data_IF_212921621504
#
_entry.id   IF_212921621504
#
_cell.length_a   1.000
_cell.length_b   1.000
_cell.length_c   1.000
_cell.angle_alpha   90.00
_cell.angle_beta   90.00
_cell.angle_gamma   90.00
#
_symmetry.space_group_name_H-M   'P 1'
#
loop_
_entity.id
_entity.type
_entity.pdbx_description
1 polymer ?
#
# COMPACT_ATOMS: atom_id res chain seq x y z
N UNK A 1 -22.82 -59.14 -42.79
CA UNK A 1 -24.04 -57.91 -42.29
C UNK A 1 -23.91 -58.77 -40.61
N UNK A 2 -23.33 -57.72 -39.69
CA UNK A 2 -23.81 -57.46 -37.81
C UNK A 2 -22.76 -56.26 -37.55
N UNK A 3 -23.66 -55.31 -37.33
CA UNK A 3 -23.05 -54.39 -36.90
C UNK A 3 -23.37 -53.89 -35.49
N UNK A 4 -22.42 -53.81 -34.81
CA UNK A 4 -22.78 -53.55 -33.50
C UNK A 4 -21.77 -52.39 -32.84
N UNK A 5 -22.56 -51.33 -32.74
CA UNK A 5 -22.59 -50.16 -32.04
C UNK A 5 -21.56 -50.32 -30.69
N UNK A 6 -20.51 -49.89 -30.40
CA UNK A 6 -20.15 -49.31 -28.63
C UNK A 6 -20.12 -48.42 -28.73
N UNK A 7 -20.92 -47.63 -27.44
CA UNK A 7 -21.39 -46.43 -27.15
C UNK A 7 -20.10 -46.47 -26.07
N UNK A 8 -19.51 -45.52 -26.05
CA UNK A 8 -18.90 -44.57 -24.57
C UNK A 8 -17.62 -44.73 -23.86
N UNK A 9 -16.41 -44.06 -24.15
CA UNK A 9 -16.18 -43.76 -22.91
C UNK A 9 -15.01 -42.15 -23.24
N UNK A 10 -15.99 -40.70 -23.34
CA UNK A 10 -15.08 -39.84 -23.35
C UNK A 10 -14.50 -39.93 -22.06
N UNK A 11 -13.49 -40.19 -21.94
CA UNK A 11 -12.68 -39.74 -20.63
C UNK A 11 -12.49 -38.06 -20.47
N UNK A 12 -13.53 -37.66 -20.08
CA UNK A 12 -13.09 -36.18 -19.20
C UNK A 12 -12.12 -36.01 -18.12
N UNK A 13 -11.29 -36.32 -18.26
CA UNK A 13 -9.93 -35.85 -17.15
C UNK A 13 -10.61 -34.53 -16.46
N UNK A 14 -11.39 -34.72 -15.76
CA UNK A 14 -11.69 -34.03 -14.64
C UNK A 14 -10.28 -32.96 -13.77
N UNK A 15 -9.31 -32.65 -14.75
CA UNK A 15 -8.41 -31.94 -13.76
C UNK A 15 -9.11 -31.10 -12.79
N UNK A 16 -8.91 -31.87 -11.43
CA UNK A 16 -10.05 -31.74 -10.29
C UNK A 16 -8.20 -30.22 -10.01
N UNK A 17 -8.71 -29.13 -10.35
CA UNK A 17 -8.79 -28.15 -9.55
C UNK A 17 -8.03 -28.02 -8.06
N UNK A 18 -7.14 -28.93 -7.61
CA UNK A 18 -7.22 -28.38 -6.07
C UNK A 18 -6.17 -27.25 -5.94
N UNK A 19 -7.24 -26.11 -5.94
CA UNK A 19 -7.01 -25.08 -5.26
C UNK A 19 -6.55 -25.65 -4.05
N UNK A 20 -4.80 -25.50 -3.76
CA UNK A 20 -4.40 -25.95 -2.79
C UNK A 20 -4.60 -24.19 -1.61
N UNK A 21 -5.32 -23.85 -1.53
CA UNK A 21 -5.47 -23.03 -0.26
C UNK A 21 -4.06 -23.41 0.39
N UNK A 22 -3.02 -22.46 0.06
CA UNK A 22 -2.10 -23.14 0.85
C UNK A 22 -2.29 -22.34 2.47
N UNK A 23 -1.85 -23.08 3.47
CA UNK A 23 -2.74 -22.25 4.74
C UNK A 23 -1.55 -21.25 5.29
N UNK A 24 -1.48 -20.60 4.53
CA UNK A 24 -0.32 -19.24 4.94
C UNK A 24 -0.74 -19.18 6.23
N UNK A 25 0.09 -19.35 7.42
CA UNK A 25 0.82 -19.05 8.47
C UNK A 25 1.48 -17.53 8.73
N UNK A 26 0.48 -16.36 8.89
CA UNK A 26 0.65 -15.19 9.82
C UNK A 26 1.60 -15.08 10.74
N UNK A 27 2.80 -14.87 10.51
CA UNK A 27 3.46 -14.59 11.99
C UNK A 27 3.22 -13.16 12.58
N UNK A 28 2.79 -13.00 13.96
CA UNK A 28 2.46 -11.66 14.39
C UNK A 28 3.29 -9.79 14.35
N UNK A 29 2.79 -9.20 13.86
CA UNK A 29 3.88 -8.19 13.35
C UNK A 29 4.69 -7.65 14.81
N UNK A 30 6.06 -7.28 14.99
CA UNK A 30 6.30 -6.82 15.74
C UNK A 30 6.39 -5.49 16.25
N UNK A 31 5.71 -4.92 15.66
CA UNK A 31 5.63 -3.09 15.68
C UNK A 31 4.19 -2.79 16.41
N UNK A 32 3.11 -3.98 16.79
CA UNK A 32 1.80 -3.41 17.30
C UNK A 32 2.28 -2.75 18.21
N UNK A 33 1.40 -1.87 18.76
CA UNK A 33 1.07 -1.09 19.55
C UNK A 33 -0.21 -1.22 20.77
N UNK A 34 -0.04 -0.44 21.90
CA UNK A 34 -1.01 -0.80 22.92
C UNK A 34 -2.19 0.35 22.13
N UNK A 35 -3.72 0.16 22.80
CA UNK A 35 -4.65 1.14 21.74
C UNK A 35 -4.54 2.51 23.33
N UNK A 36 -3.92 2.20 24.46
CA UNK A 36 -3.63 3.70 24.79
C UNK A 36 -2.19 4.57 24.50
N UNK A 37 -1.16 3.98 24.15
CA UNK A 37 -0.39 4.73 22.82
C UNK A 37 -1.08 5.00 22.06
N UNK A 38 -1.80 4.34 21.09
CA UNK A 38 -2.45 5.09 20.03
C UNK A 38 -3.15 6.36 20.10
N UNK A 39 -3.97 6.27 21.58
CA UNK A 39 -4.61 7.40 21.61
C UNK A 39 -3.81 8.77 21.90
N UNK A 40 -2.92 8.49 22.69
CA UNK A 40 -1.93 9.86 22.78
C UNK A 40 -1.06 10.04 21.59
N UNK A 41 -0.63 9.34 20.81
CA UNK A 41 -0.47 9.69 19.69
C UNK A 41 -1.46 10.76 19.01
N UNK A 42 -2.98 10.09 19.14
CA UNK A 42 -3.60 10.74 18.00
C UNK A 42 -3.81 12.45 18.80
N UNK A 43 -4.10 12.14 19.92
CA UNK A 43 -4.16 13.27 20.59
C UNK A 43 -2.93 14.49 20.69
N UNK A 44 -2.06 13.42 20.41
CA UNK A 44 -0.64 14.74 19.86
C UNK A 44 -0.85 15.47 18.82
N UNK A 45 -0.57 14.66 18.29
CA UNK A 45 -0.90 14.56 16.64
C UNK A 45 -2.27 16.06 16.82
N UNK A 46 -3.45 15.86 16.75
CA UNK A 46 -4.32 16.79 16.76
C UNK A 46 -3.99 17.88 17.36
N UNK A 47 -3.41 18.01 18.68
CA UNK A 47 -3.14 20.08 19.13
C UNK A 47 -1.73 20.07 18.95
N UNK A 48 -0.45 19.67 18.17
CA UNK A 48 0.79 20.00 17.61
C UNK A 48 0.51 19.97 16.44
N UNK A 49 -0.47 19.57 15.13
CA UNK A 49 -0.10 19.48 13.85
C UNK A 49 -1.45 19.76 13.18
N UNK A 50 -2.87 19.51 13.89
CA UNK A 50 -3.82 18.96 12.68
C UNK A 50 -4.13 20.87 12.95
N UNK A 51 -4.62 21.47 14.17
CA UNK A 51 -4.99 22.40 14.82
C UNK A 51 -4.11 23.64 13.93
N UNK A 52 -2.95 23.40 14.02
CA UNK A 52 -2.25 24.71 13.16
C UNK A 52 -2.20 24.59 11.28
N UNK A 53 -2.48 23.28 11.12
CA UNK A 53 -2.20 23.21 9.65
C UNK A 53 -3.49 23.18 9.29
N UNK A 54 -5.05 23.30 10.09
CA UNK A 54 -6.68 23.60 9.87
C UNK A 54 -6.43 25.36 9.86
N UNK A 55 -5.72 25.80 10.63
CA UNK A 55 -6.03 27.26 10.96
C UNK A 55 -5.08 28.07 9.50
N UNK A 56 -3.91 27.25 9.19
CA UNK A 56 -3.22 27.90 8.23
C UNK A 56 -3.68 27.65 6.76
N UNK A 57 -4.91 26.39 6.61
CA UNK A 57 -5.45 26.11 5.48
C UNK A 57 -6.54 26.73 5.41
N UNK A 58 -7.46 27.45 6.62
CA UNK A 58 -8.50 27.99 6.59
C UNK A 58 -9.80 27.03 6.62
N UNK A 59 -9.26 25.82 6.76
CA UNK A 59 -10.11 24.54 6.66
C UNK A 59 -9.91 23.19 7.78
N UNK A 60 -11.20 22.36 8.23
CA UNK A 60 -10.23 21.16 8.68
C UNK A 60 -9.69 19.94 7.29
N UNK A 61 -8.31 20.04 8.10
CA UNK A 61 -7.59 18.81 7.10
C UNK A 61 -7.51 17.68 7.49
N UNK A 62 -7.52 16.43 6.75
CA UNK A 62 -7.42 15.43 6.95
C UNK A 62 -6.37 14.29 8.19
N UNK A 63 -7.25 14.16 8.73
CA UNK A 63 -6.67 13.27 10.42
C UNK A 63 -6.42 11.81 10.07
N UNK A 64 -6.94 11.70 9.24
CA UNK A 64 -6.51 9.22 9.48
C UNK A 64 -7.25 9.50 7.60
N UNK A 65 -6.77 8.52 7.21
CA UNK A 65 -6.82 8.01 5.73
C UNK A 65 -7.37 6.51 5.69
N UNK A 66 -8.50 5.93 5.33
CA UNK A 66 -8.79 4.55 5.18
C UNK A 66 -8.48 3.92 3.93
N UNK A 67 -8.58 2.77 3.81
CA UNK A 67 -8.21 2.00 2.90
C UNK A 67 -9.06 0.58 3.26
N UNK A 68 -9.67 -0.01 2.09
CA UNK A 68 -9.83 -1.18 2.27
C UNK A 68 -9.22 -2.15 2.22
N UNK A 69 -8.98 -3.47 3.30
CA UNK A 69 -8.06 -4.39 2.81
C UNK A 69 -7.92 -5.03 1.61
N UNK A 70 -9.12 -5.59 1.43
CA UNK A 70 -9.07 -5.72 -0.40
C UNK A 70 -8.19 -5.25 -1.40
N UNK A 71 -8.11 -3.47 -1.52
CA UNK A 71 -7.88 -2.65 -2.22
C UNK A 71 -6.02 -2.62 -2.19
N UNK A 72 -5.75 -2.87 -0.43
CA UNK A 72 -4.46 -2.98 0.09
C UNK A 72 -3.63 -4.72 -0.86
N UNK A 73 -4.91 -5.66 -0.88
CA UNK A 73 -4.48 -6.86 -0.62
C UNK A 73 -4.00 -6.98 -2.27
N UNK A 74 -5.22 -6.42 -2.91
CA UNK A 74 -4.75 -6.31 -4.80
C UNK A 74 -3.49 -4.83 -4.57
N UNK A 75 -2.98 -3.91 -4.27
CA UNK A 75 -2.72 -3.39 -4.36
C UNK A 75 -0.96 -3.95 -4.67
N UNK A 76 -0.85 -4.75 -3.43
CA UNK A 76 0.55 -5.78 -2.79
C UNK A 76 0.27 -6.68 -3.89
N UNK A 77 -0.35 -7.18 -4.97
CA UNK A 77 -0.39 -8.51 -5.60
C UNK A 77 0.16 -7.72 -6.79
N UNK A 78 -0.65 -6.68 -7.05
CA UNK A 78 0.14 -5.77 -8.61
C UNK A 78 1.25 -5.26 -8.59
N UNK A 79 1.91 -4.53 -7.41
CA UNK A 79 3.34 -4.35 -7.83
C UNK A 79 3.78 -5.33 -7.33
N UNK A 80 3.43 -6.70 -6.70
CA UNK A 80 4.71 -7.91 -6.94
C UNK A 80 4.83 -8.22 -8.70
N UNK A 81 3.45 -8.15 -9.00
CA UNK A 81 3.51 -8.84 -10.54
C UNK A 81 3.82 -8.04 -11.32
N UNK A 82 3.77 -6.82 -11.29
CA UNK A 82 4.57 -5.31 -12.51
C UNK A 82 6.29 -5.69 -11.73
N UNK A 83 6.31 -6.01 -10.39
CA UNK A 83 8.03 -5.65 -10.20
C UNK A 83 8.69 -6.94 -10.98
N UNK A 84 8.31 -8.17 -10.90
CA UNK A 84 8.30 -9.39 -11.16
C UNK A 84 8.47 -9.07 -12.62
N UNK A 85 7.50 -8.86 -13.76
CA UNK A 85 7.75 -8.46 -15.15
C UNK A 85 9.04 -7.31 -15.04
N UNK A 86 9.15 -6.86 -14.71
CA UNK A 86 10.20 -5.62 -15.11
C UNK A 86 11.55 -5.97 -14.09
N UNK A 87 11.89 -6.81 -13.70
CA UNK A 87 13.21 -7.95 -12.90
C UNK A 87 13.32 -6.75 -11.66
N UNK A 88 12.46 -6.17 -10.47
CA UNK A 88 12.55 -5.55 -9.47
C UNK A 88 12.00 -6.26 -8.97
N UNK A 89 12.75 -6.36 -7.68
CA UNK A 89 11.94 -7.39 -6.28
C UNK A 89 11.46 -6.33 -5.17
N UNK A 90 9.97 -6.32 -5.27
CA UNK A 90 9.29 -5.46 -4.27
C UNK A 90 9.32 -5.80 -2.94
N UNK A 91 9.96 -4.95 -1.60
CA UNK A 91 10.79 -5.79 -0.80
C UNK A 91 9.38 -4.90 0.46
N UNK A 92 8.75 -3.84 0.06
CA UNK A 92 8.42 -3.02 1.32
C UNK A 92 7.14 -1.66 0.56
N UNK A 93 6.52 -1.32 0.89
CA UNK A 93 5.42 0.06 0.55
C UNK A 93 5.82 1.20 1.88
N UNK A 94 6.45 2.34 0.70
CA UNK A 94 6.32 3.60 2.09
C UNK A 94 5.37 4.35 1.71
N UNK A 95 4.85 4.98 2.95
CA UNK A 95 3.58 5.69 3.00
C UNK A 95 4.47 7.34 2.83
N UNK A 96 3.96 8.06 1.80
CA UNK A 96 4.11 9.27 1.93
C UNK A 96 3.04 10.68 2.39
N UNK A 97 3.36 11.28 2.97
CA UNK A 97 2.32 12.45 2.62
C UNK A 97 2.29 13.48 1.24
N UNK A 98 0.85 13.96 1.11
CA UNK A 98 0.99 14.86 0.08
C UNK A 98 0.04 15.71 0.52
N UNK A 99 -0.70 16.77 -0.56
CA UNK A 99 -1.72 17.59 -0.56
C UNK A 99 -2.31 17.36 -2.11
N UNK A 100 -3.47 17.58 -1.89
CA UNK A 100 -4.33 17.57 -3.48
C UNK A 100 -4.02 18.67 -3.83
N UNK A 101 -3.90 19.40 -5.44
CA UNK A 101 -4.11 20.58 -5.80
C UNK A 101 -5.17 21.19 -5.35
N UNK A 102 -4.77 22.52 -5.21
CA UNK A 102 -6.52 23.28 -4.74
C UNK A 102 -6.89 23.64 -6.06
N UNK A 103 -7.44 22.94 -6.91
CA UNK A 103 -8.49 22.97 -7.93
C UNK A 103 -9.76 22.04 -7.21
N UNK A 104 -10.56 22.64 -8.76
CA UNK A 104 -11.91 21.87 -9.28
C UNK A 104 -12.09 20.64 -9.38
N UNK A 105 -10.92 20.14 -9.97
CA UNK A 105 -10.92 18.79 -10.28
C UNK A 105 -10.90 17.86 -9.04
N UNK A 106 -10.44 18.05 -8.29
CA UNK A 106 -10.33 17.75 -6.89
C UNK A 106 -11.76 17.38 -5.92
N UNK A 107 -12.34 18.18 -6.26
CA UNK A 107 -13.43 18.55 -5.26
C UNK A 107 -13.68 18.92 -3.80
N UNK A 108 -14.15 18.17 -2.82
CA UNK A 108 -13.56 18.02 -1.91
C UNK A 108 -12.56 17.97 -0.88
N UNK A 109 -11.67 17.17 -1.97
CA UNK A 109 -9.97 16.98 -1.52
C UNK A 109 -9.44 18.05 -1.72
N UNK A 110 -9.94 18.94 -2.77
CA UNK A 110 -8.90 20.09 -3.05
C UNK A 110 -8.14 20.63 -1.85
N UNK A 111 -6.87 21.26 -1.89
CA UNK A 111 -6.17 21.24 -0.74
C UNK A 111 -5.90 20.63 0.66
N UNK A 112 -6.28 19.57 0.74
CA UNK A 112 -6.39 18.38 2.15
C UNK A 112 -5.26 17.38 1.47
N UNK A 113 -4.61 17.14 2.51
CA UNK A 113 -3.89 16.23 3.00
C UNK A 113 -4.42 14.89 2.49
N UNK A 114 -3.32 13.92 2.24
CA UNK A 114 -3.55 12.77 1.50
C UNK A 114 -2.43 11.88 2.08
N UNK A 115 -2.50 10.79 2.26
CA UNK A 115 -1.16 9.71 2.03
C UNK A 115 -1.46 8.74 0.75
N UNK A 116 -0.31 8.59 0.27
CA UNK A 116 -0.08 7.55 -0.78
C UNK A 116 1.09 6.46 -0.58
N UNK A 117 1.03 5.54 -1.26
CA UNK A 117 1.37 4.11 -0.56
C UNK A 117 2.85 4.45 -2.29
N UNK A 118 4.28 4.08 -1.81
CA UNK A 118 5.20 4.07 -2.97
C UNK A 118 5.78 2.67 -2.56
N UNK A 119 5.96 1.94 -3.59
CA UNK A 119 6.43 0.82 -3.83
C UNK A 119 7.76 0.33 -3.70
N UNK A 120 9.22 -0.31 -2.39
CA UNK A 120 10.54 -0.01 -2.36
C UNK A 120 11.03 -1.08 -2.77
N UNK A 121 12.24 -0.93 -3.27
CA UNK A 121 13.32 -2.40 -3.83
C UNK A 121 14.27 -2.20 -3.01
N UNK A 122 15.25 -3.32 -2.59
CA UNK A 122 16.57 -3.22 -2.04
C UNK A 122 17.62 -2.08 -3.40
N UNK A 123 18.51 -1.19 -2.94
CA UNK A 123 19.18 -0.47 -3.72
C UNK A 123 20.20 -1.53 -4.05
N UNK A 124 20.59 -1.42 -5.69
CA UNK A 124 21.81 -2.48 -5.95
C UNK A 124 23.04 -1.76 -5.70
N UNK A 125 23.95 -2.81 -4.97
CA UNK A 125 24.85 -2.32 -4.62
C UNK A 125 25.76 -2.13 -6.13
N UNK A 126 25.93 -0.28 -5.94
CA UNK A 126 26.76 0.38 -6.75
C UNK A 126 28.34 0.04 -6.64
N UNK A 127 28.97 -0.98 -7.44
CA UNK A 127 30.20 -1.34 -7.36
C UNK A 127 30.84 0.05 -8.19
N UNK A 128 30.64 1.56 -7.25
CA UNK A 128 31.63 2.04 -7.56
C UNK A 128 33.16 2.08 -7.30
N UNK A 129 33.97 1.50 -8.45
CA UNK A 129 35.51 1.87 -7.96
C UNK A 129 35.53 3.37 -8.44
N UNK A 130 36.41 4.01 -7.51
CA UNK A 130 36.56 5.27 -7.67
C UNK A 130 35.03 6.56 -7.44
N UNK A 131 34.73 6.71 -6.11
CA UNK A 131 34.60 8.15 -5.39
C UNK A 131 34.63 8.08 -3.93
N UNK A 132 35.70 8.46 -3.62
CA UNK A 132 36.11 9.34 -2.35
C UNK A 132 34.74 9.73 -1.38
N UNK A 133 35.02 9.48 -0.16
CA UNK A 133 34.69 10.50 0.87
C UNK A 133 32.98 10.75 0.75
N UNK A 134 32.50 9.69 1.45
CA UNK A 134 31.02 10.29 2.08
C UNK A 134 30.88 9.35 2.67
N UNK A 135 30.82 8.64 3.84
CA UNK A 135 30.06 7.63 4.69
C UNK A 135 29.04 8.37 5.38
N UNK A 136 28.06 7.89 4.19
CA UNK A 136 26.85 8.48 4.27
C UNK A 136 25.57 6.96 4.49
N UNK A 137 24.75 6.94 5.13
CA UNK A 137 23.85 6.44 5.68
C UNK A 137 23.22 5.82 4.42
N UNK A 138 23.51 4.76 3.32
CA UNK A 138 23.08 4.95 2.31
C UNK A 138 21.42 3.80 2.47
N UNK A 139 20.68 4.52 2.54
CA UNK A 139 19.56 3.73 2.91
C UNK A 139 19.20 3.02 1.90
N UNK A 140 18.62 1.83 2.35
CA UNK A 140 19.04 0.02 2.01
C UNK A 140 17.51 -0.02 1.69
N UNK A 141 16.54 0.37 1.10
CA UNK A 141 15.35 0.47 1.06
C UNK A 141 14.92 1.92 0.25
N UNK A 142 14.98 1.87 -1.49
CA UNK A 142 14.85 2.66 -2.27
C UNK A 142 13.00 2.55 -3.01
N UNK A 143 12.98 3.90 -3.51
CA UNK A 143 11.28 4.00 -3.72
C UNK A 143 11.65 2.84 -5.58
N UNK A 144 10.62 2.36 -6.05
CA UNK A 144 10.69 1.44 -7.37
C UNK A 144 9.81 2.55 -8.35
N UNK A 145 10.49 3.59 -8.58
CA UNK A 145 10.11 4.40 -9.60
C UNK A 145 9.26 4.13 -10.45
N UNK A 146 9.28 2.84 -10.69
CA UNK A 146 8.87 2.26 -12.21
C UNK A 146 7.90 1.64 -11.52
N UNK A 147 7.74 1.61 -11.11
CA UNK A 147 6.05 1.18 -10.53
C UNK A 147 5.21 2.05 -9.92
N UNK A 148 4.09 2.14 -9.95
CA UNK A 148 2.92 3.02 -9.24
C UNK A 148 2.47 3.49 -8.14
N UNK A 149 2.28 4.52 -7.77
CA UNK A 149 2.21 4.49 -6.56
C UNK A 149 0.23 4.50 -6.38
N UNK A 150 0.36 4.22 -5.39
CA UNK A 150 -1.47 3.55 -5.43
C UNK A 150 -1.85 4.85 -3.72
N UNK A 151 -2.97 5.67 -4.55
CA UNK A 151 -3.55 6.64 -3.58
C UNK A 151 -5.39 6.76 -4.02
N UNK A 152 -4.98 6.02 -2.74
CA UNK A 152 -7.26 5.25 -2.84
C UNK A 152 -7.34 5.45 -1.19
N UNK A 153 -7.05 6.59 -0.54
CA UNK A 153 -7.87 6.93 0.79
C UNK A 153 -9.36 7.82 0.80
N UNK A 154 -10.00 6.81 1.21
CA UNK A 154 -11.60 7.06 1.24
C UNK A 154 -11.18 8.14 2.48
N UNK A 155 -11.42 9.60 2.05
CA UNK A 155 -12.01 10.37 3.24
C UNK A 155 -13.07 10.19 3.72
N UNK A 156 -13.33 9.34 4.39
CA UNK A 156 -14.60 9.48 5.31
C UNK A 156 -14.91 11.22 5.99
N UNK A 157 -16.04 10.98 5.31
CA UNK A 157 -17.27 12.67 5.57
C UNK A 157 -17.56 12.08 6.99
N UNK A 158 -17.16 12.65 8.03
CA UNK A 158 -15.94 14.48 7.71
C UNK A 158 -14.75 14.07 7.91
N UNK A 159 -13.90 15.50 7.06
CA UNK A 159 -12.78 14.65 7.19
C UNK A 159 -11.88 15.16 8.12
N UNK A 160 -12.52 15.21 9.48
CA UNK A 160 -11.63 14.81 11.07
C UNK A 160 -12.43 13.63 11.59
N UNK A 161 -11.91 12.76 11.12
CA UNK A 161 -11.79 10.96 12.11
C UNK A 161 -10.98 11.03 13.17
N UNK A 162 -11.32 11.31 14.15
CA UNK A 162 -10.75 10.90 15.72
C UNK A 162 -10.30 9.14 15.80
N UNK A 163 -9.31 9.12 16.38
CA UNK A 163 -9.01 7.63 16.55
C UNK A 163 -10.08 7.54 17.92
N UNK A 164 -10.56 5.95 18.39
CA UNK A 164 -11.48 5.84 19.54
C UNK A 164 -11.11 6.13 20.82
N UNK A 165 -11.36 6.22 21.42
CA UNK A 165 -11.10 7.24 22.99
C UNK A 165 -11.51 5.95 24.04
#
# INVERSE_FOLDING_TARGET
>A
MKMTIFAGFLATTLFVLNSCSENVQYEQPSQLITHDLAVELSERYHESRAELISKSILKDDVTAVWYSIEELENYLNYVKNQGAEKGIDVTGIRLYLGVYPNDSSYKEKAGLTTIFLTPTKKREATINVESSRTDQYSEENIDAIELQPLNYGGIGRPPRVMYPQ
#
